data_IF_981605286186
#
_entry.id   IF_981605286186
#
_cell.length_a   1.000
_cell.length_b   1.000
_cell.length_c   1.000
_cell.angle_alpha   90.00
_cell.angle_beta   90.00
_cell.angle_gamma   90.00
#
_symmetry.space_group_name_H-M   'P 1'
#
loop_
_entity.id
_entity.type
_entity.pdbx_description
1 polymer ?
#
# COMPACT_ATOMS: atom_id res chain seq x y z
N UNK A 1 3.41 11.73 16.18
CA UNK A 1 3.70 11.09 15.05
C UNK A 1 4.59 9.78 15.39
N UNK A 2 3.73 8.57 14.54
CA UNK A 2 4.20 7.52 14.90
C UNK A 2 5.38 7.25 13.96
N UNK A 3 6.53 6.56 14.37
CA UNK A 3 7.63 6.33 13.38
C UNK A 3 7.42 5.89 12.25
N UNK A 4 6.30 5.28 11.64
CA UNK A 4 5.53 4.87 10.00
C UNK A 4 5.27 6.22 9.76
N UNK A 5 4.28 6.80 9.96
CA UNK A 5 3.87 8.21 10.03
C UNK A 5 4.71 8.74 8.81
N UNK A 6 6.15 9.35 10.04
CA UNK A 6 7.56 10.03 9.95
C UNK A 6 8.07 9.02 8.36
N UNK A 7 8.56 7.83 8.41
CA UNK A 7 8.31 7.06 7.40
C UNK A 7 7.95 7.26 5.84
N UNK A 8 6.93 7.55 5.84
CA UNK A 8 5.34 7.89 5.22
C UNK A 8 5.65 9.48 4.44
N UNK A 9 5.89 10.06 5.60
CA UNK A 9 5.93 11.50 4.67
C UNK A 9 7.16 11.98 4.25
N UNK A 10 8.41 11.19 4.81
CA UNK A 10 9.71 11.01 4.18
C UNK A 10 9.91 11.03 2.44
N UNK A 11 8.82 9.61 2.47
CA UNK A 11 9.32 8.72 1.54
C UNK A 11 8.20 9.71 0.15
N UNK A 12 6.56 10.11 0.77
CA UNK A 12 6.45 11.01 -0.26
C UNK A 12 7.34 12.36 -0.63
N UNK A 13 7.72 13.23 0.37
CA UNK A 13 8.50 14.43 0.20
C UNK A 13 9.66 13.77 -1.37
N UNK A 14 10.55 12.51 -0.78
CA UNK A 14 11.22 12.38 -1.77
C UNK A 14 10.90 12.07 -3.03
N UNK A 15 9.96 10.98 -3.12
CA UNK A 15 8.90 10.71 -4.43
C UNK A 15 9.59 9.10 -4.60
N UNK A 16 9.80 8.25 -3.38
CA UNK A 16 9.92 7.27 -3.25
C UNK A 16 9.11 6.02 -3.43
N UNK A 17 8.62 6.04 -4.42
CA UNK A 17 7.14 5.25 -5.05
C UNK A 17 7.81 3.47 -3.98
N UNK A 18 9.11 3.38 -4.61
CA UNK A 18 9.09 2.17 -3.61
C UNK A 18 8.96 1.70 -2.24
N UNK A 19 9.62 2.66 -1.90
CA UNK A 19 9.51 3.26 -0.08
C UNK A 19 7.99 3.10 0.14
N UNK A 20 7.53 3.72 -0.81
CA UNK A 20 5.51 3.83 -0.15
C UNK A 20 4.78 2.42 -0.74
N UNK A 21 5.33 1.84 -1.69
CA UNK A 21 4.20 0.10 -1.42
C UNK A 21 5.19 -0.41 -0.24
N UNK A 22 6.64 -0.41 0.45
CA UNK A 22 6.52 -1.25 1.44
C UNK A 22 5.95 -0.53 2.78
N UNK A 23 6.10 1.09 2.40
CA UNK A 23 5.86 1.55 4.26
C UNK A 23 4.55 1.66 3.99
N UNK A 24 3.23 1.59 3.02
CA UNK A 24 1.93 1.18 3.12
C UNK A 24 1.51 -0.46 3.44
N UNK A 25 2.53 -1.60 3.20
CA UNK A 25 2.32 -3.07 3.30
C UNK A 25 2.39 -2.99 5.29
N UNK A 26 3.40 -2.31 5.58
CA UNK A 26 3.63 -2.40 6.75
C UNK A 26 2.17 -1.27 7.62
N UNK A 27 1.65 -0.68 7.08
CA UNK A 27 0.72 -0.33 8.00
C UNK A 27 -0.24 -0.93 7.59
N UNK A 28 -0.39 -1.80 6.44
CA UNK A 28 -1.47 -2.73 6.35
C UNK A 28 -1.86 -3.76 7.67
N UNK A 29 -0.65 -4.26 7.96
CA UNK A 29 -0.07 -5.44 8.21
C UNK A 29 -0.74 -4.59 9.92
N UNK A 30 -0.76 -3.80 10.26
CA UNK A 30 -1.01 -3.38 11.65
C UNK A 30 -2.44 -2.36 12.05
N UNK A 31 -3.10 -2.40 11.05
CA UNK A 31 -4.33 -1.55 10.55
C UNK A 31 -5.34 -2.27 11.34
N UNK A 32 -6.04 -1.71 12.86
CA UNK A 32 -6.93 -2.13 13.20
C UNK A 32 -8.28 -3.05 12.49
N UNK A 33 -8.65 -2.29 11.34
CA UNK A 33 -9.80 -2.35 11.31
C UNK A 33 -9.15 -2.78 9.74
N UNK A 34 -10.64 -3.98 8.77
CA UNK A 34 -10.43 -4.33 7.74
C UNK A 34 -10.89 -3.37 6.77
N UNK A 35 -11.02 -2.39 7.13
CA UNK A 35 -11.51 -1.37 6.21
C UNK A 35 -10.18 -0.33 6.11
N UNK A 36 -8.94 0.29 7.42
CA UNK A 36 -7.99 0.92 7.32
C UNK A 36 -7.09 -0.04 6.42
N UNK A 37 -6.84 -1.72 6.46
CA UNK A 37 -6.06 -2.57 5.85
C UNK A 37 -6.46 -2.41 4.36
N UNK A 38 -7.71 -2.26 4.49
CA UNK A 38 -7.80 -2.11 2.76
C UNK A 38 -7.58 -0.80 2.05
N UNK A 39 -7.48 0.57 3.11
CA UNK A 39 -7.21 1.94 2.33
C UNK A 39 -5.47 1.66 1.96
N UNK A 40 -5.16 0.91 3.35
CA UNK A 40 -3.23 0.90 3.39
C UNK A 40 -2.93 0.19 2.18
N UNK A 41 -3.42 -1.27 1.76
CA UNK A 41 -3.22 -1.86 0.57
C UNK A 41 -4.02 -1.47 -0.73
N UNK A 42 -4.93 -0.77 -0.78
CA UNK A 42 -5.61 0.22 -1.75
C UNK A 42 -3.82 1.28 -2.28
N UNK A 43 -3.59 1.83 -1.56
CA UNK A 43 -2.64 3.10 -1.66
C UNK A 43 -1.06 1.93 -2.26
N UNK A 44 -0.55 1.27 -1.23
CA UNK A 44 0.16 0.30 -1.74
C UNK A 44 0.05 -0.26 -3.62
N UNK A 45 -0.76 -1.28 -3.63
CA UNK A 45 -1.38 -1.18 -4.81
C UNK A 45 -1.37 -0.10 -5.85
N UNK A 46 -1.33 0.97 -5.75
CA UNK A 46 -1.26 2.69 -6.61
C UNK A 46 0.42 2.31 -6.99
N UNK A 47 0.93 2.79 -6.05
CA UNK A 47 2.29 3.39 -6.02
C UNK A 47 2.93 2.01 -6.81
N UNK A 48 2.40 0.73 -6.17
CA UNK A 48 3.25 -0.59 -7.30
C UNK A 48 3.14 -0.55 -8.73
N UNK A 49 1.89 0.00 -8.93
CA UNK A 49 1.76 0.27 -10.29
C UNK A 49 2.46 1.29 -10.74
N UNK A 50 2.45 2.45 -10.30
CA UNK A 50 3.39 3.43 -10.36
C UNK A 50 4.49 3.42 -11.26
N UNK A 51 5.20 2.26 -10.02
CA UNK A 51 7.04 1.97 -9.91
C UNK A 51 6.93 0.97 -11.04
N UNK A 52 6.24 0.20 -11.43
CA UNK A 52 5.82 -0.95 -12.28
C UNK A 52 6.58 -2.18 -11.08
N UNK A 53 6.17 -2.32 -9.88
CA UNK A 53 6.45 -3.07 -8.91
C UNK A 53 6.21 -4.50 -8.45
N UNK A 54 7.15 -5.54 -8.46
CA UNK A 54 6.62 -6.75 -9.03
C UNK A 54 5.45 -7.54 -8.16
N UNK A 55 5.40 -6.39 -6.65
CA UNK A 55 3.66 -6.97 -6.04
C UNK A 55 2.70 -6.55 -6.42
N UNK A 56 2.71 -5.78 -7.69
CA UNK A 56 1.29 -4.74 -8.38
C UNK A 56 0.71 -6.24 -8.44
N UNK A 57 0.94 -7.21 -8.87
CA UNK A 57 -0.12 -7.67 -8.93
C UNK A 57 -0.71 -9.12 -7.73
N UNK A 58 0.07 -9.21 -6.90
CA UNK A 58 -0.32 -9.65 -5.62
C UNK A 58 -1.04 -8.76 -4.57
N UNK A 59 -1.04 -7.50 -4.87
CA UNK A 59 -1.49 -6.32 -3.99
C UNK A 59 -3.53 -6.61 -4.16
N UNK A 60 -3.04 -6.86 -5.92
CA UNK A 60 -4.57 -6.62 -5.97
C UNK A 60 -5.25 -8.10 -6.22
N UNK A 61 -4.87 -9.34 -6.69
CA UNK A 61 -5.44 -10.21 -6.40
C UNK A 61 -6.02 -10.28 -4.56
N UNK A 62 -4.69 -9.69 -3.58
CA UNK A 62 -5.41 -9.56 -2.53
C UNK A 62 -6.62 -8.41 -2.05
N UNK A 63 -6.57 -7.22 -3.30
CA UNK A 63 -7.74 -6.07 -2.84
C UNK A 63 -9.00 -6.76 -3.59
N UNK A 64 -9.27 -7.63 -4.81
CA UNK A 64 -10.03 -8.38 -5.09
C UNK A 64 -10.86 -9.00 -4.00
N UNK A 65 -9.69 -10.33 -3.50
CA UNK A 65 -10.29 -10.82 -2.36
C UNK A 65 -11.07 -10.42 -1.30
N UNK A 66 -10.72 -8.80 -0.87
CA UNK A 66 -11.33 -8.33 0.01
C UNK A 66 -12.38 -7.48 -0.46
N UNK A 67 -13.18 -7.38 -1.73
CA UNK A 67 -14.17 -6.97 -2.75
C UNK A 67 -13.60 -5.03 -3.08
N UNK A 68 -12.57 -5.10 -2.92
CA UNK A 68 -11.83 -3.79 -3.40
C UNK A 68 -11.58 -3.28 -4.58
N UNK A 69 -11.28 -4.29 -5.38
CA UNK A 69 -11.01 -4.47 -6.77
C UNK A 69 -11.97 -5.67 -7.47
N UNK A 70 -11.91 -5.12 -8.66
CA UNK A 70 -12.23 -6.04 -9.71
C UNK A 70 -11.10 -6.56 -10.56
N UNK A 71 -11.71 -7.93 -10.29
CA UNK A 71 -11.03 -8.78 -11.58
C UNK A 71 -10.94 -8.84 -13.00
N UNK A 72 -9.61 -9.04 -13.65
CA UNK A 72 -9.14 -8.20 -14.90
C UNK A 72 -9.92 -9.57 -15.97
#
# INVERSE_FOLDING_TARGET
MSTLEARLLAAHADGDGMAMVALYREAAETAPTEAERAFFLTQAHVFAMEVAHPDARTLRDTLVRMGRETPL
#
